data_IF_700161543954
#
_entry.id   IF_700161543954
#
_cell.length_a   1.000
_cell.length_b   1.000
_cell.length_c   1.000
_cell.angle_alpha   90.00
_cell.angle_beta   90.00
_cell.angle_gamma   90.00
#
_symmetry.space_group_name_H-M   'P 1'
#
loop_
_entity.id
_entity.type
_entity.pdbx_description
1 polymer ?
#
# COMPACT_ATOMS: atom_id res chain seq x y z
N UNK A 1 -15.55 14.43 -0.55
CA UNK A 1 -14.70 13.15 -0.31
C UNK A 1 -14.35 13.35 0.89
N UNK A 2 -13.94 12.14 1.32
CA UNK A 2 -13.73 12.41 3.00
C UNK A 2 -12.11 11.95 2.56
N UNK A 3 -11.22 13.03 3.25
CA UNK A 3 -9.72 12.77 2.97
C UNK A 3 -9.40 11.54 2.95
N UNK A 4 -8.70 10.81 2.84
CA UNK A 4 -8.05 9.34 2.56
C UNK A 4 -7.13 10.03 2.97
N UNK A 5 -6.63 10.74 3.50
CA UNK A 5 -5.18 11.47 3.87
C UNK A 5 -4.65 10.10 4.86
N UNK A 6 -3.72 9.98 5.15
CA UNK A 6 -3.42 9.41 6.58
C UNK A 6 -3.17 10.55 7.28
N UNK A 7 -3.16 10.50 8.77
CA UNK A 7 -2.28 11.58 9.55
C UNK A 7 -0.94 11.74 9.38
N UNK A 8 0.18 12.59 9.43
CA UNK A 8 1.47 12.99 8.97
C UNK A 8 2.01 11.78 9.61
N UNK A 9 2.20 11.83 11.23
CA UNK A 9 2.55 10.70 11.54
C UNK A 9 3.12 9.29 11.44
N UNK A 10 1.44 9.01 10.45
CA UNK A 10 1.37 7.65 9.69
C UNK A 10 1.78 7.79 8.64
N UNK A 11 1.99 8.90 8.17
CA UNK A 11 2.39 9.02 6.62
C UNK A 11 4.19 9.14 6.71
N UNK A 12 5.10 9.91 7.73
CA UNK A 12 6.07 9.60 8.18
C UNK A 12 6.68 8.14 8.60
N UNK A 13 5.84 7.19 8.94
CA UNK A 13 6.36 5.98 9.27
C UNK A 13 5.99 5.29 7.74
N UNK A 14 4.91 5.00 7.15
CA UNK A 14 5.06 4.66 5.95
C UNK A 14 6.32 5.07 4.83
N UNK A 15 6.14 6.06 5.17
CA UNK A 15 7.72 7.14 4.15
C UNK A 15 9.35 6.19 4.53
N UNK A 16 8.97 5.82 5.94
CA UNK A 16 10.39 5.03 5.85
C UNK A 16 10.16 4.15 5.98
N UNK A 17 9.51 3.31 5.65
CA UNK A 17 9.17 2.07 5.13
C UNK A 17 9.63 2.12 3.82
N UNK A 18 9.45 2.83 2.97
CA UNK A 18 9.69 3.20 1.56
C UNK A 18 11.44 2.17 1.04
N UNK A 19 11.14 1.68 -0.01
CA UNK A 19 12.15 0.56 -0.76
C UNK A 19 12.65 -0.71 0.23
N UNK A 20 11.60 -0.60 1.25
CA UNK A 20 11.78 -2.09 2.02
C UNK A 20 11.21 -3.25 0.73
N UNK A 21 11.97 -4.68 0.82
CA UNK A 21 12.00 -5.53 1.13
C UNK A 21 10.39 -6.20 1.81
N UNK A 22 9.30 -6.23 0.50
CA UNK A 22 8.14 -6.99 0.72
C UNK A 22 7.95 -7.94 -0.01
N UNK A 23 7.12 -8.89 0.72
CA UNK A 23 6.50 -10.17 0.08
C UNK A 23 5.19 -10.00 -0.29
N UNK A 24 4.99 -10.26 -1.77
CA UNK A 24 3.33 -9.86 -2.12
C UNK A 24 2.88 -11.32 -2.03
N UNK A 25 1.94 -11.95 -1.69
CA UNK A 25 0.94 -13.18 -2.05
C UNK A 25 -0.17 -12.79 -2.51
N UNK A 26 -0.33 -13.24 -4.15
CA UNK A 26 -1.46 -13.62 -4.61
C UNK A 26 -2.06 -14.92 -4.23
N UNK A 27 -3.66 -14.72 -3.77
CA UNK A 27 -4.45 -15.60 -3.68
C UNK A 27 -5.74 -15.71 -4.44
N UNK A 28 -5.90 -16.38 -5.75
CA UNK A 28 -6.42 -16.74 -6.39
C UNK A 28 -7.77 -17.74 -6.44
N UNK A 29 -9.33 -17.24 -6.70
CA UNK A 29 -9.55 -18.46 -6.27
C UNK A 29 -9.11 -19.26 -7.94
N UNK A 30 -9.61 -20.34 -8.25
CA UNK A 30 -9.74 -21.19 -9.60
C UNK A 30 -10.86 -21.83 -9.48
N UNK A 31 -11.62 -21.38 -10.49
CA UNK A 31 -13.00 -22.10 -11.16
C UNK A 31 -13.15 -22.96 -12.36
N UNK A 32 -13.81 -23.72 -12.42
CA UNK A 32 -13.86 -24.82 -13.62
C UNK A 32 -14.75 -24.01 -14.27
N UNK A 33 -14.99 -24.81 -15.35
CA UNK A 33 -15.59 -24.43 -16.83
C UNK A 33 -17.19 -23.84 -16.38
N UNK A 34 -17.85 -24.26 -15.19
CA UNK A 34 -18.70 -24.11 -14.98
C UNK A 34 -19.15 -23.12 -13.66
N UNK A 35 -18.16 -22.72 -13.37
CA UNK A 35 -18.14 -21.77 -12.37
C UNK A 35 -18.00 -22.14 -10.84
N UNK A 36 -17.82 -23.19 -10.46
CA UNK A 36 -17.55 -24.41 -9.43
C UNK A 36 -16.32 -23.95 -9.08
N UNK A 37 -15.98 -23.31 -7.83
CA UNK A 37 -14.91 -23.39 -7.03
C UNK A 37 -13.88 -24.69 -7.14
N UNK A 38 -13.21 -24.61 -7.91
CA UNK A 38 -11.89 -25.91 -8.40
C UNK A 38 -10.55 -26.08 -7.24
N UNK A 39 -10.34 -24.96 -6.92
CA UNK A 39 -9.73 -24.79 -5.98
C UNK A 39 -8.82 -23.21 -5.56
N UNK A 40 -7.93 -23.30 -5.18
CA UNK A 40 -7.15 -21.74 -5.04
C UNK A 40 -5.52 -22.04 -5.61
N UNK A 41 -5.41 -21.18 -6.01
CA UNK A 41 -3.69 -20.28 -7.13
C UNK A 41 -3.30 -19.51 -5.49
N UNK A 42 -2.05 -19.73 -5.15
CA UNK A 42 -1.28 -18.75 -4.32
C UNK A 42 0.10 -19.00 -5.62
N UNK A 43 0.43 -17.49 -5.48
CA UNK A 43 1.90 -16.72 -6.30
C UNK A 43 2.26 -16.00 -4.95
N UNK A 44 3.61 -16.20 -4.65
CA UNK A 44 4.47 -15.42 -3.95
C UNK A 44 5.80 -14.76 -4.53
N UNK A 45 6.14 -13.64 -4.66
CA UNK A 45 7.04 -13.28 -5.30
C UNK A 45 7.12 -12.08 -4.30
N UNK A 46 8.45 -11.43 -4.15
CA UNK A 46 9.80 -9.90 -3.58
C UNK A 46 9.28 -8.86 -4.24
N UNK A 47 8.79 -7.72 -3.65
CA UNK A 47 8.80 -6.48 -4.14
C UNK A 47 9.54 -5.89 -3.43
N UNK A 48 9.54 -4.45 -3.46
CA UNK A 48 9.95 -3.19 -2.95
C UNK A 48 8.95 -2.04 -2.86
N UNK A 49 8.39 -1.91 -1.44
CA UNK A 49 7.37 -0.90 -1.14
C UNK A 49 7.81 -0.06 -1.61
N UNK A 50 6.89 0.45 -2.51
CA UNK A 50 6.87 2.22 -3.23
C UNK A 50 5.66 2.92 -2.91
N UNK A 51 6.36 3.33 -1.75
CA UNK A 51 5.50 4.77 -0.85
C UNK A 51 5.94 6.18 -1.37
N UNK A 52 5.04 6.89 -2.07
CA UNK A 52 5.45 8.51 -1.91
C UNK A 52 4.96 9.52 -1.20
N UNK A 53 4.99 10.37 -1.23
CA UNK A 53 3.89 11.38 -0.46
C UNK A 53 3.15 11.41 -0.84
N UNK A 54 3.21 12.03 -2.49
CA UNK A 54 1.88 12.09 -3.48
C UNK A 54 0.92 10.53 -3.02
N UNK A 55 1.66 9.35 -3.29
CA UNK A 55 0.59 8.23 -3.27
C UNK A 55 -0.41 8.36 -1.63
N UNK A 56 0.20 8.81 -0.34
CA UNK A 56 -0.44 8.84 0.80
C UNK A 56 -1.39 10.52 1.05
N UNK A 57 -1.76 11.21 -0.49
CA UNK A 57 -2.52 12.31 -0.38
C UNK A 57 -1.37 13.91 0.29
N UNK A 58 -0.28 13.79 0.26
CA UNK A 58 0.77 14.44 0.65
C UNK A 58 1.71 15.26 -0.10
N UNK A 59 2.07 16.45 -0.13
CA UNK A 59 3.16 17.30 -0.45
C UNK A 59 4.30 16.88 0.48
N UNK A 60 5.83 17.56 -0.24
CA UNK A 60 7.04 17.20 0.55
C UNK A 60 6.75 17.76 1.38
N UNK A 61 6.31 19.14 1.17
CA UNK A 61 6.78 20.25 1.33
C UNK A 61 5.70 20.44 2.83
N UNK A 62 4.16 19.77 2.59
CA UNK A 62 3.51 19.90 3.67
C UNK A 62 4.06 19.09 5.09
N UNK A 63 4.50 18.08 4.59
CA UNK A 63 5.57 17.34 5.85
C UNK A 63 6.78 17.65 6.59
N UNK A 64 7.01 18.62 5.37
CA UNK A 64 8.27 19.28 6.41
C UNK A 64 8.14 20.46 7.02
N UNK A 65 6.58 20.67 6.87
CA UNK A 65 6.62 22.46 7.68
C UNK A 65 6.06 21.74 9.49
N UNK A 66 6.40 22.04 10.45
CA UNK A 66 6.07 21.88 11.52
C UNK A 66 4.74 22.31 12.04
N UNK A 67 3.95 23.36 11.15
CA UNK A 67 2.60 23.94 11.89
C UNK A 67 1.86 22.78 10.98
N UNK A 68 2.15 22.30 10.31
CA UNK A 68 0.62 21.37 9.50
C UNK A 68 1.12 20.08 10.62
N UNK A 69 -0.29 20.43 11.33
CA UNK A 69 0.02 19.11 12.64
C UNK A 69 -0.97 17.72 11.71
N UNK A 70 -1.91 17.66 11.08
CA UNK A 70 -2.46 16.35 10.85
C UNK A 70 -2.39 15.12 10.46
#
# INVERSE_FOLDING_TARGET
MSSNRPPKHVAHALLAGAGQSVTITNTELVEDCDGTPAGVSVETREATLAVTPAALGWTQDELDNPEVIE
#
